data_IF_154673995843
#
_entry.id   IF_154673995843
#
_cell.length_a   1.000
_cell.length_b   1.000
_cell.length_c   1.000
_cell.angle_alpha   90.00
_cell.angle_beta   90.00
_cell.angle_gamma   90.00
#
_symmetry.space_group_name_H-M   'P 1'
#
loop_
_entity.id
_entity.type
_entity.pdbx_description
1 polymer ?
#
# COMPACT_ATOMS: atom_id res chain seq x y z
N UNK A 1 -9.94 25.01 19.95
CA UNK A 1 -8.67 25.51 19.54
C UNK A 1 -7.40 24.87 20.46
N UNK A 2 -7.52 25.08 21.95
CA UNK A 2 -6.61 24.76 22.47
C UNK A 2 -5.85 23.29 22.13
N UNK A 3 -6.93 22.36 22.59
CA UNK A 3 -6.74 21.15 22.21
C UNK A 3 -6.09 20.38 21.44
N UNK A 4 -6.18 21.09 19.67
CA UNK A 4 -5.48 20.68 18.72
C UNK A 4 -3.88 21.09 18.50
N UNK A 5 -4.27 22.53 19.14
CA UNK A 5 -2.66 23.01 19.34
C UNK A 5 -1.64 21.85 19.96
N UNK A 6 -2.24 21.66 21.17
CA UNK A 6 -1.16 20.69 21.79
C UNK A 6 -1.54 19.34 21.49
N UNK A 7 -2.22 18.46 20.71
CA UNK A 7 -1.77 17.63 19.97
C UNK A 7 -0.93 17.74 18.81
N UNK A 8 -1.06 18.96 18.32
CA UNK A 8 0.01 19.46 16.74
C UNK A 8 1.32 19.51 17.55
N UNK A 9 1.89 20.00 19.08
CA UNK A 9 2.74 20.06 19.42
C UNK A 9 3.39 18.63 20.36
N UNK A 10 2.67 17.54 20.67
CA UNK A 10 2.70 16.28 20.71
C UNK A 10 3.38 15.53 19.68
N UNK A 11 2.59 15.69 18.42
CA UNK A 11 3.09 15.16 17.47
C UNK A 11 4.19 15.43 16.60
N UNK A 12 4.26 16.26 16.67
CA UNK A 12 5.74 17.13 16.74
C UNK A 12 6.87 16.67 17.23
N UNK A 13 6.52 16.65 18.66
CA UNK A 13 7.72 16.22 19.69
C UNK A 13 7.70 14.71 19.04
N UNK A 14 6.75 13.79 18.80
CA UNK A 14 6.95 12.12 18.99
C UNK A 14 7.67 12.03 17.58
N UNK A 15 7.06 13.21 16.24
CA UNK A 15 7.81 12.45 15.33
C UNK A 15 9.47 13.22 14.71
N UNK A 16 9.47 14.02 16.14
CA UNK A 16 10.83 14.75 15.78
C UNK A 16 12.42 13.27 16.52
N UNK A 17 12.02 12.48 17.11
CA UNK A 17 12.70 11.54 17.80
C UNK A 17 12.53 10.30 17.02
N UNK A 18 13.87 9.80 16.90
CA UNK A 18 14.28 8.72 16.12
C UNK A 18 15.19 7.11 17.22
N UNK A 19 14.64 6.74 16.94
CA UNK A 19 15.13 5.07 17.75
C UNK A 19 15.84 4.71 16.90
N UNK A 20 17.41 4.68 17.28
CA UNK A 20 18.75 4.22 16.71
C UNK A 20 19.42 5.36 15.47
N UNK A 21 18.97 6.42 15.65
CA UNK A 21 18.94 7.40 14.67
C UNK A 21 18.54 6.90 13.18
N UNK A 22 17.56 5.83 12.86
CA UNK A 22 17.08 5.57 12.02
C UNK A 22 15.50 5.43 11.73
N UNK A 23 14.76 5.24 12.69
CA UNK A 23 13.30 4.55 12.07
C UNK A 23 13.27 5.88 13.05
N UNK A 24 11.65 6.51 12.82
CA UNK A 24 10.89 7.78 13.44
C UNK A 24 10.31 6.76 14.63
N UNK A 25 10.23 7.44 15.91
CA UNK A 25 9.75 6.96 17.14
C UNK A 25 8.21 6.81 16.70
N UNK A 26 7.45 7.74 16.14
CA UNK A 26 5.84 7.72 15.98
C UNK A 26 5.77 6.52 15.23
N UNK A 27 6.36 6.31 14.40
CA UNK A 27 5.89 5.14 13.23
C UNK A 27 6.06 3.46 13.77
N UNK A 28 7.07 3.53 14.63
CA UNK A 28 7.60 2.52 15.96
C UNK A 28 6.00 1.96 16.66
N UNK A 29 6.10 3.68 17.77
CA UNK A 29 5.10 2.88 18.31
C UNK A 29 4.05 2.62 17.62
N UNK A 30 3.05 2.84 16.38
CA UNK A 30 2.08 2.64 15.84
C UNK A 30 2.12 1.29 15.72
N UNK A 31 3.28 0.82 14.97
CA UNK A 31 4.01 -0.43 14.52
C UNK A 31 3.20 -1.12 15.67
N UNK A 32 3.72 -1.31 16.85
CA UNK A 32 4.00 -1.76 18.22
C UNK A 32 2.73 -1.77 18.51
N UNK A 33 1.22 -0.63 18.00
CA UNK A 33 0.66 -0.85 18.49
C UNK A 33 -0.36 -1.90 17.74
N UNK A 34 0.01 -1.61 16.54
CA UNK A 34 -0.79 -2.65 14.86
C UNK A 34 -0.19 -4.17 15.67
N UNK A 35 1.02 -4.33 15.60
CA UNK A 35 1.39 -5.77 16.01
C UNK A 35 0.49 -6.19 17.36
N UNK A 36 0.21 -5.55 18.39
CA UNK A 36 -0.68 -6.18 19.86
C UNK A 36 -2.13 -6.26 18.94
N UNK A 37 -2.89 -5.06 18.65
CA UNK A 37 -3.90 -5.31 17.98
C UNK A 37 -3.93 -6.82 16.95
N UNK A 38 -3.13 -6.87 15.93
CA UNK A 38 -3.34 -8.27 15.03
C UNK A 38 -2.96 -9.60 15.83
N UNK A 39 -1.73 -9.58 17.38
CA UNK A 39 -1.85 -10.59 17.97
C UNK A 39 -3.16 -11.05 18.91
N UNK A 40 -3.62 -9.94 19.40
CA UNK A 40 -5.29 -10.21 20.10
C UNK A 40 -6.16 -10.80 18.94
N UNK A 41 -6.34 -10.46 17.76
CA UNK A 41 -7.05 -10.35 16.98
C UNK A 41 -6.94 -12.31 15.90
N UNK A 42 -5.72 -12.54 15.79
CA UNK A 42 -5.42 -14.17 15.47
C UNK A 42 -5.52 -14.79 17.23
N UNK A 43 -5.28 -14.81 17.75
CA UNK A 43 -5.39 -15.04 19.07
C UNK A 43 -6.76 -15.86 19.44
N UNK A 44 -7.81 -14.82 18.54
CA UNK A 44 -9.42 -15.29 19.04
C UNK A 44 -10.24 -15.42 17.73
N UNK A 45 -9.26 -15.20 16.55
CA UNK A 45 -9.92 -15.53 14.75
C UNK A 45 -11.16 -16.02 14.95
N UNK A 46 -10.30 -17.38 14.85
CA UNK A 46 -11.39 -18.37 14.51
C UNK A 46 -12.83 -18.12 15.45
N UNK A 47 -12.51 -18.35 17.09
CA UNK A 47 -13.87 -17.75 17.93
C UNK A 47 -15.06 -16.45 17.19
N UNK A 48 -13.89 -15.61 16.99
CA UNK A 48 -15.02 -13.99 16.24
C UNK A 48 -15.48 -14.32 15.13
N UNK A 49 -14.76 -15.28 14.17
CA UNK A 49 -15.02 -15.82 12.83
C UNK A 49 -16.73 -16.39 12.81
N UNK A 50 -16.27 -17.25 13.98
CA UNK A 50 -17.49 -18.26 13.62
C UNK A 50 -18.95 -17.88 14.50
N UNK A 51 -18.85 -16.32 15.18
CA UNK A 51 -19.66 -16.19 15.89
C UNK A 51 -20.00 -15.08 15.22
N UNK A 52 -19.29 -14.20 14.29
CA UNK A 52 -19.38 -12.93 13.02
C UNK A 52 -18.73 -12.88 11.80
N UNK A 53 -18.96 -13.95 11.11
CA UNK A 53 -17.92 -13.78 9.83
C UNK A 53 -17.96 -12.20 9.45
N UNK A 54 -18.44 -11.85 8.92
CA UNK A 54 -18.74 -11.02 8.28
C UNK A 54 -18.04 -10.03 8.92
N UNK A 55 -18.02 -9.34 10.12
CA UNK A 55 -17.76 -8.19 10.89
C UNK A 55 -16.22 -8.75 11.12
N UNK A 56 -15.85 -9.60 11.63
CA UNK A 56 -14.51 -10.22 11.91
C UNK A 56 -13.67 -10.08 10.50
N UNK A 57 -13.99 -10.67 9.20
CA UNK A 57 -13.29 -9.99 8.29
C UNK A 57 -13.28 -8.72 8.00
N UNK A 58 -14.45 -8.22 8.58
CA UNK A 58 -14.22 -6.15 8.18
C UNK A 58 -12.97 -5.59 9.12
N UNK A 59 -12.78 -6.03 10.48
CA UNK A 59 -12.44 -5.36 11.22
C UNK A 59 -10.87 -6.12 11.18
N UNK A 60 -10.89 -7.32 10.64
CA UNK A 60 -9.29 -7.87 9.87
C UNK A 60 -8.79 -6.66 9.20
N UNK A 61 -9.26 -6.58 8.38
CA UNK A 61 -9.17 -5.99 6.93
C UNK A 61 -9.18 -4.31 7.65
N UNK A 62 -9.39 -3.74 8.03
CA UNK A 62 -9.04 -2.53 8.80
C UNK A 62 -7.81 -2.62 9.28
N UNK A 63 -7.31 -3.34 10.32
CA UNK A 63 -6.25 -3.39 10.55
C UNK A 63 -5.10 -3.94 9.61
N UNK A 64 -5.15 -4.91 8.81
CA UNK A 64 -4.13 -5.23 8.03
C UNK A 64 -4.05 -3.92 7.04
N UNK A 65 -5.51 -3.12 6.51
CA UNK A 65 -5.18 -2.06 5.58
C UNK A 65 -4.30 -0.79 6.44
N UNK A 66 -4.43 -0.81 7.84
CA UNK A 66 -3.85 0.19 8.38
C UNK A 66 -2.21 -0.30 8.57
N UNK A 67 -1.88 -1.54 8.81
CA UNK A 67 -0.25 -2.09 8.39
C UNK A 67 -0.12 -1.53 7.19
N UNK A 68 -0.90 -1.90 6.55
CA UNK A 68 -0.28 -1.53 5.03
C UNK A 68 0.28 0.20 5.15
N UNK A 69 -0.70 0.68 5.23
CA UNK A 69 -0.72 2.49 5.27
C UNK A 69 0.71 2.64 6.10
N UNK A 70 0.70 2.46 7.84
CA UNK A 70 1.84 2.90 7.94
C UNK A 70 3.26 1.56 7.81
N UNK A 71 3.37 0.93 7.20
CA UNK A 71 4.47 0.09 6.18
C UNK A 71 4.60 1.03 4.95
N UNK A 72 3.83 2.10 4.69
CA UNK A 72 4.18 2.79 3.17
C UNK A 72 4.84 3.62 3.68
N UNK A 73 4.31 4.46 4.88
CA UNK A 73 4.17 5.58 5.47
C UNK A 73 5.83 5.34 6.14
N UNK A 74 6.20 4.46 6.28
CA UNK A 74 7.25 4.26 7.03
C UNK A 74 8.69 4.16 6.20
N UNK A 75 8.39 3.22 4.86
CA UNK A 75 9.32 3.18 3.90
C UNK A 75 9.63 4.64 3.26
N UNK A 76 8.69 5.47 2.92
CA UNK A 76 8.70 6.91 2.77
C UNK A 76 9.47 7.69 3.33
N UNK A 77 9.34 7.27 4.91
CA UNK A 77 10.34 8.53 6.07
C UNK A 77 11.37 7.99 5.76
N UNK A 78 11.70 6.54 5.84
CA UNK A 78 13.33 6.00 5.76
C UNK A 78 13.94 6.34 4.33
N UNK A 79 13.18 6.49 3.24
CA UNK A 79 13.57 6.92 1.74
C UNK A 79 13.71 8.45 1.80
N UNK A 80 13.52 9.33 2.12
CA UNK A 80 13.62 10.91 2.73
C UNK A 80 14.81 11.31 3.21
N UNK A 81 14.98 10.13 4.18
CA UNK A 81 15.72 10.48 5.12
C UNK A 81 17.57 9.89 4.28
N UNK A 82 17.14 9.05 3.58
CA UNK A 82 18.64 8.39 3.05
C UNK A 82 18.95 9.31 1.71
N UNK A 83 18.05 10.33 1.20
CA UNK A 83 18.04 11.04 0.23
C UNK A 83 18.62 12.72 0.80
N UNK A 84 18.46 12.81 2.02
CA UNK A 84 18.83 14.30 3.08
C UNK A 84 20.39 13.94 3.32
N UNK A 85 21.01 12.78 3.67
CA UNK A 85 22.32 12.66 4.25
C UNK A 85 22.93 13.34 3.93
N UNK A 86 23.66 14.45 4.29
CA UNK A 86 24.78 15.17 4.13
C UNK A 86 26.27 13.95 3.19
N UNK A 87 26.36 14.76 2.38
CA UNK A 87 27.39 13.32 1.61
C UNK A 87 26.38 12.84 0.34
N UNK A 88 25.42 12.81 0.34
CA UNK A 88 24.62 12.09 -0.57
C UNK A 88 24.11 10.86 -0.18
N UNK A 89 23.79 9.51 -0.96
CA UNK A 89 23.69 7.97 -0.87
C UNK A 89 24.94 7.30 -1.06
N UNK A 90 25.24 6.54 -0.13
CA UNK A 90 26.44 5.45 -0.08
C UNK A 90 26.67 4.74 -1.19
N UNK A 91 27.55 4.03 -2.23
CA UNK A 91 26.99 2.49 -2.85
C UNK A 91 26.93 1.49 -1.65
N UNK A 92 27.13 1.78 -0.18
CA UNK A 92 27.13 0.69 0.76
C UNK A 92 25.52 0.62 1.68
N UNK A 93 24.85 1.92 0.97
CA UNK A 93 23.67 1.67 2.11
C UNK A 93 22.79 0.96 0.58
N UNK A 94 22.56 -0.26 1.72
CA UNK A 94 21.54 -1.36 0.53
C UNK A 94 20.26 -0.82 0.27
N UNK A 95 19.72 0.50 0.03
CA UNK A 95 18.73 0.51 -0.39
C UNK A 95 18.74 1.75 -1.82
N UNK A 96 20.38 1.90 -1.88
CA UNK A 96 20.80 2.31 -2.77
C UNK A 96 21.26 2.03 -4.43
N UNK A 97 19.68 1.44 -4.98
CA UNK A 97 20.09 1.39 -6.68
C UNK A 97 18.70 2.32 -6.58
N UNK A 98 19.07 3.58 -7.87
CA UNK A 98 18.05 4.11 -8.59
C UNK A 98 17.54 5.22 -7.78
N UNK A 99 18.29 6.21 -7.01
CA UNK A 99 18.07 7.23 -6.12
C UNK A 99 18.51 7.95 -7.25
N UNK A 100 17.59 8.71 -8.24
CA UNK A 100 18.04 10.11 -8.80
C UNK A 100 16.93 10.26 -9.57
N UNK A 101 15.66 9.74 -10.27
CA UNK A 101 14.62 9.95 -10.51
C UNK A 101 13.60 9.80 -10.31
N UNK A 102 13.17 10.19 -8.88
CA UNK A 102 11.86 9.47 -8.15
C UNK A 102 10.49 10.53 -7.59
N UNK A 103 10.64 11.83 -8.07
CA UNK A 103 10.00 12.62 -7.24
C UNK A 103 8.85 13.15 -8.01
N UNK A 104 8.21 12.81 -9.21
CA UNK A 104 7.46 13.66 -9.62
C UNK A 104 5.58 12.56 -9.95
N UNK A 105 5.78 11.03 -9.83
CA UNK A 105 4.39 10.19 -9.69
C UNK A 105 4.20 9.23 -8.94
N UNK A 106 4.55 9.32 -7.67
CA UNK A 106 3.55 8.81 -7.11
C UNK A 106 2.26 9.59 -6.54
N UNK A 107 1.09 9.22 -7.12
CA UNK A 107 -0.29 9.29 -7.19
C UNK A 107 -0.67 9.04 -5.91
N UNK A 108 -0.28 7.92 -5.00
CA UNK A 108 -0.63 8.07 -3.54
C UNK A 108 -0.39 9.08 -2.67
N UNK A 109 0.06 10.14 -3.02
CA UNK A 109 0.89 11.26 -1.94
C UNK A 109 0.86 12.67 -2.45
N UNK A 110 0.38 12.94 -3.67
CA UNK A 110 0.90 14.18 -4.14
C UNK A 110 0.44 15.57 -3.79
N UNK A 111 -0.63 15.28 -2.31
CA UNK A 111 -1.15 16.56 -1.67
C UNK A 111 -0.42 17.00 -0.54
N UNK A 112 0.88 16.65 0.04
CA UNK A 112 1.35 16.97 0.87
C UNK A 112 2.92 17.38 0.92
N UNK A 113 3.27 17.47 -0.10
CA UNK A 113 4.87 17.37 -0.14
C UNK A 113 5.23 18.80 -0.81
N UNK A 114 4.91 20.32 -0.25
CA UNK A 114 5.76 21.25 0.36
C UNK A 114 5.52 22.45 0.89
N UNK A 115 5.97 23.37 2.12
CA UNK A 115 7.01 22.89 3.12
C UNK A 115 6.15 22.84 4.28
N UNK A 116 7.24 22.35 5.75
CA UNK A 116 7.24 23.18 6.14
C UNK A 116 8.51 22.54 7.28
N UNK A 117 9.60 23.75 6.97
CA UNK A 117 11.06 23.56 7.86
C UNK A 117 12.00 22.21 6.98
N UNK A 118 13.24 22.86 6.67
CA UNK A 118 14.18 21.96 5.50
C UNK A 118 14.53 21.07 6.08
N UNK A 119 14.43 20.21 7.68
CA UNK A 119 15.17 19.85 8.00
C UNK A 119 14.68 18.42 8.87
N UNK A 120 13.02 18.59 8.43
CA UNK A 120 12.27 17.63 9.63
C UNK A 120 11.65 16.16 8.73
N UNK A 121 11.71 14.87 8.74
CA UNK A 121 11.00 13.96 8.10
C UNK A 121 9.18 14.33 7.76
N UNK A 122 8.85 14.19 6.64
CA UNK A 122 7.23 13.93 7.05
C UNK A 122 6.63 13.92 8.17
N UNK A 123 5.44 14.10 8.83
CA UNK A 123 4.88 13.51 9.63
C UNK A 123 3.93 12.70 9.35
N UNK A 124 3.92 11.66 10.82
CA UNK A 124 3.27 10.22 10.45
C UNK A 124 1.72 11.12 9.71
N UNK A 125 0.90 10.79 8.90
CA UNK A 125 -0.28 11.08 8.40
C UNK A 125 -1.65 9.89 8.87
N UNK A 126 -2.49 10.44 9.79
CA UNK A 126 -3.28 9.40 10.65
C UNK A 126 -4.89 9.41 9.41
N UNK A 127 -4.97 10.89 8.54
CA UNK A 127 -5.66 10.80 7.96
C UNK A 127 -5.72 9.74 6.77
N UNK A 128 -4.65 9.73 6.15
CA UNK A 128 -4.50 8.71 5.58
C UNK A 128 -4.44 7.69 5.90
N UNK A 129 -3.73 6.74 7.23
CA UNK A 129 -4.36 5.74 8.27
C UNK A 129 -5.74 5.06 7.74
N UNK A 130 -6.40 6.54 8.43
CA UNK A 130 -7.52 6.01 8.50
C UNK A 130 -8.63 6.26 7.68
N UNK A 131 -8.20 5.97 6.44
CA UNK A 131 -8.56 5.99 4.79
C UNK A 131 -8.16 5.21 4.28
N UNK A 132 -7.14 4.36 4.62
CA UNK A 132 -6.90 3.00 4.31
C UNK A 132 -7.77 2.14 5.16
N UNK A 133 -7.96 2.35 6.63
CA UNK A 133 -8.39 1.53 7.37
C UNK A 133 -10.01 1.38 6.97
N UNK A 134 -10.58 2.55 6.42
CA UNK A 134 -11.77 2.31 6.30
C UNK A 134 -12.65 2.28 4.84
N UNK A 135 -11.41 1.90 3.89
CA UNK A 135 -11.27 1.22 2.52
C UNK A 135 -11.55 -0.48 3.43
N UNK A 136 -10.60 -0.86 3.48
CA UNK A 136 -10.44 -2.36 3.81
C UNK A 136 -11.84 -2.02 4.65
N UNK A 137 -12.08 -1.97 5.56
CA UNK A 137 -13.37 -2.22 6.24
C UNK A 137 -14.29 -2.19 5.18
N UNK A 138 -14.58 -0.97 4.65
CA UNK A 138 -15.33 -0.82 3.83
C UNK A 138 -15.74 -1.92 2.44
N UNK A 139 -14.52 -2.48 1.66
CA UNK A 139 -14.26 -3.27 0.94
C UNK A 139 -14.22 -4.80 1.24
N UNK A 140 -14.38 -5.64 2.58
CA UNK A 140 -14.22 -6.41 3.05
C UNK A 140 -15.62 -7.46 2.79
N UNK A 141 -16.77 -7.00 3.27
CA UNK A 141 -18.01 -7.57 2.80
C UNK A 141 -18.46 -8.22 1.23
N UNK A 142 -17.62 -7.30 0.33
CA UNK A 142 -17.67 -7.43 -0.76
C UNK A 142 -16.80 -8.80 -1.67
N UNK A 143 -15.50 -8.54 -1.15
CA UNK A 143 -14.51 -9.68 -1.29
C UNK A 143 -15.19 -11.12 -0.50
N UNK A 144 -15.76 -10.91 0.71
CA UNK A 144 -16.27 -11.88 1.34
C UNK A 144 -16.95 -12.77 0.79
N UNK A 145 -18.15 -11.98 0.30
CA UNK A 145 -19.17 -12.64 -0.82
C UNK A 145 -18.75 -13.32 -1.94
N UNK A 146 -17.45 -12.36 -2.64
CA UNK A 146 -16.69 -13.02 -3.93
C UNK A 146 -16.01 -14.23 -3.68
N UNK A 147 -15.38 -14.07 -2.59
CA UNK A 147 -14.55 -15.86 -2.73
C UNK A 147 -15.57 -16.51 -2.68
N UNK A 148 -16.80 -16.33 -1.59
CA UNK A 148 -18.04 -17.25 -1.44
C UNK A 148 -18.51 -17.89 -2.63
N UNK A 149 -18.80 -16.75 -3.36
CA UNK A 149 -19.21 -16.75 -4.82
C UNK A 149 -18.21 -17.57 -5.37
N UNK A 150 -17.18 -17.39 -6.08
CA UNK A 150 -16.02 -18.36 -6.42
C UNK A 150 -16.17 -19.76 -5.82
N UNK A 151 -16.28 -19.38 -4.28
CA UNK A 151 -15.86 -21.08 -3.83
C UNK A 151 -16.65 -22.08 -3.99
N UNK A 152 -18.04 -21.21 -4.16
CA UNK A 152 -19.59 -22.10 -4.64
C UNK A 152 -19.80 -22.60 -6.00
N UNK A 153 -19.48 -21.48 -6.81
CA UNK A 153 -19.51 -21.44 -8.24
C UNK A 153 -18.09 -23.00 -8.32
N UNK A 154 -17.09 -22.97 -7.85
CA UNK A 154 -16.06 -23.69 -8.58
C UNK A 154 -15.38 -24.56 -7.35
N UNK A 155 -16.01 -25.52 -7.08
CA UNK A 155 -15.88 -26.40 -5.67
C UNK A 155 -14.75 -27.00 -5.97
N UNK A 156 -13.74 -27.05 -5.15
CA UNK A 156 -12.70 -27.85 -5.16
C UNK A 156 -12.78 -29.41 -4.72
N UNK A 157 -13.08 -30.72 -5.11
CA UNK A 157 -13.23 -31.62 -4.76
C UNK A 157 -11.20 -32.01 -4.50
N UNK A 158 -11.58 -33.69 -3.64
CA UNK A 158 -10.47 -34.53 -3.88
C UNK A 158 -9.79 -35.17 -5.31
N UNK A 159 -10.62 -35.11 -6.28
CA UNK A 159 -10.48 -35.62 -7.39
C UNK A 159 -10.03 -34.88 -8.56
N UNK A 160 -10.63 -33.40 -8.20
CA UNK A 160 -9.98 -31.97 -9.22
C UNK A 160 -9.75 -30.90 -8.46
N UNK A 161 -8.64 -30.56 -7.81
CA UNK A 161 -8.51 -29.41 -6.85
C UNK A 161 -7.34 -28.29 -8.18
N UNK A 162 -7.07 -29.23 -8.84
CA UNK A 162 -6.01 -28.01 -9.81
C UNK A 162 -6.55 -27.11 -10.54
N UNK A 163 -8.21 -27.62 -11.22
CA UNK A 163 -8.57 -27.08 -12.63
C UNK A 163 -9.63 -26.01 -12.26
N UNK A 164 -10.44 -26.10 -10.47
CA UNK A 164 -11.24 -25.36 -10.17
C UNK A 164 -10.27 -23.98 -9.54
N UNK A 165 -8.83 -24.40 -8.87
CA UNK A 165 -8.43 -23.44 -8.12
C UNK A 165 -8.25 -22.18 -9.49
N UNK A 166 -7.86 -22.78 -10.72
CA UNK A 166 -7.19 -21.94 -11.63
C UNK A 166 -8.72 -21.25 -12.18
N UNK A 167 -9.45 -22.01 -12.59
CA UNK A 167 -11.03 -20.95 -12.44
C UNK A 167 -10.98 -19.92 -11.60
N UNK A 168 -10.74 -20.10 -10.64
CA UNK A 168 -11.09 -18.89 -9.66
C UNK A 168 -9.94 -17.85 -9.76
N UNK A 169 -8.95 -18.52 -9.85
CA UNK A 169 -7.73 -17.44 -10.07
C UNK A 169 -8.44 -16.91 -11.28
N UNK A 170 -8.45 -16.97 -12.41
CA UNK A 170 -8.80 -16.57 -13.98
C UNK A 170 -10.34 -15.45 -13.67
N UNK A 171 -11.18 -15.96 -12.77
CA UNK A 171 -12.63 -14.93 -12.80
C UNK A 171 -12.38 -14.24 -11.71
N UNK A 172 -11.12 -14.34 -10.67
CA UNK A 172 -10.54 -13.11 -9.49
C UNK A 172 -9.71 -11.83 -10.46
N UNK A 173 -8.81 -12.85 -11.10
CA UNK A 173 -7.58 -11.91 -12.14
C UNK A 173 -8.91 -10.69 -13.23
N UNK A 174 -9.70 -11.51 -14.02
CA UNK A 174 -10.78 -10.89 -15.18
C UNK A 174 -11.80 -9.41 -14.68
N UNK A 175 -12.00 -10.27 -13.83
CA UNK A 175 -12.90 -9.50 -13.46
C UNK A 175 -12.85 -8.74 -11.73
N UNK A 176 -12.50 -9.63 -10.85
CA UNK A 176 -12.79 -8.89 -9.59
C UNK A 176 -10.88 -7.38 -9.33
N UNK A 177 -10.45 -7.86 -10.11
CA UNK A 177 -8.64 -7.13 -9.88
C UNK A 177 -9.03 -6.01 -10.66
N UNK A 178 -9.59 -5.64 -11.66
CA UNK A 178 -9.54 -4.36 -12.53
C UNK A 178 -11.00 -3.88 -11.90
N UNK A 179 -12.15 -4.37 -11.52
CA UNK A 179 -12.99 -4.02 -10.46
C UNK A 179 -12.12 -3.13 -9.38
N UNK A 180 -11.75 -3.99 -8.58
CA UNK A 180 -11.13 -3.59 -7.26
C UNK A 180 -10.02 -2.17 -7.42
N UNK A 181 -9.08 -2.40 -8.41
CA UNK A 181 -8.44 -1.46 -8.62
C UNK A 181 -8.82 -0.17 -9.19
N UNK A 182 -9.83 -0.37 -9.75
CA UNK A 182 -10.64 0.86 -10.03
C UNK A 182 -11.79 1.34 -8.93
N UNK A 183 -12.28 0.36 -8.22
CA UNK A 183 -13.27 1.07 -6.76
C UNK A 183 -11.87 1.21 -5.81
N UNK A 184 -10.36 0.71 -5.64
CA UNK A 184 -9.36 1.72 -4.38
C UNK A 184 -9.04 2.95 -5.17
N UNK A 185 -8.53 3.12 -6.32
CA UNK A 185 -8.05 4.36 -7.43
C UNK A 185 -9.18 5.55 -6.51
N UNK A 186 -10.89 4.99 -7.37
CA UNK A 186 -11.78 6.07 -6.76
C UNK A 186 -11.98 6.66 -5.69
N UNK A 187 -12.01 5.75 -4.53
CA UNK A 187 -12.44 6.29 -3.03
C UNK A 187 -11.45 6.40 -2.27
N UNK A 188 -10.15 6.35 -2.80
CA UNK A 188 -8.96 7.13 -2.22
C UNK A 188 -8.71 8.49 -2.74
N UNK A 189 -9.00 8.78 -3.83
CA UNK A 189 -8.74 10.39 -4.56
C UNK A 189 -10.08 11.22 -3.92
N UNK A 190 -11.10 10.42 -4.04
CA UNK A 190 -12.52 11.14 -3.61
C UNK A 190 -12.13 11.28 -1.75
N UNK A 191 -11.23 10.40 -1.28
CA UNK A 191 -11.50 10.53 0.18
C UNK A 191 -9.91 11.78 0.10
N UNK A 192 -9.25 11.83 -0.37
CA UNK A 192 -8.12 12.50 -0.54
C UNK A 192 -8.53 13.61 -0.86
N UNK A 193 -9.91 14.25 -1.05
CA UNK A 193 -10.37 15.08 -1.33
C UNK A 193 -10.46 15.82 -2.65
N UNK A 194 -9.90 14.46 -3.86
CA UNK A 194 -10.34 14.77 -5.15
C UNK A 194 -11.82 14.99 -5.88
N UNK A 195 -11.64 15.59 -6.71
CA UNK A 195 -13.08 16.02 -7.31
C UNK A 195 -13.04 14.48 -8.78
N UNK A 196 -14.02 14.46 -9.47
CA UNK A 196 -14.61 13.67 -10.44
C UNK A 196 -13.22 13.79 -11.71
N UNK A 197 -12.48 14.98 -12.00
CA UNK A 197 -11.39 15.20 -12.68
C UNK A 197 -10.10 14.80 -11.77
N UNK A 198 -9.79 14.54 -11.00
CA UNK A 198 -8.55 14.08 -10.43
C UNK A 198 -8.80 12.39 -10.24
N UNK A 199 -10.06 11.70 -10.46
CA UNK A 199 -10.12 9.89 -10.30
C UNK A 199 -9.82 10.10 -11.89
N UNK A 200 -10.19 10.94 -12.63
CA UNK A 200 -10.48 10.55 -13.81
C UNK A 200 -9.09 10.31 -14.82
N UNK A 201 -8.42 11.30 -14.04
CA UNK A 201 -6.81 11.80 -14.76
C UNK A 201 -6.05 10.38 -13.43
N UNK A 202 -6.08 10.24 -12.26
CA UNK A 202 -5.74 9.30 -12.18
C UNK A 202 -5.70 7.70 -12.42
N UNK A 203 -6.71 7.05 -12.93
CA UNK A 203 -7.27 6.22 -13.53
C UNK A 203 -6.70 6.16 -14.81
N UNK A 204 -6.46 7.54 -16.11
CA UNK A 204 -6.45 7.54 -17.24
C UNK A 204 -4.63 7.02 -16.71
N UNK A 205 -3.78 7.55 -16.12
CA UNK A 205 -2.48 7.75 -15.83
C UNK A 205 -1.98 6.16 -14.79
N UNK A 206 -2.88 5.84 -14.22
CA UNK A 206 -2.19 4.63 -13.34
C UNK A 206 -2.89 3.22 -13.20
N UNK A 207 -4.01 3.22 -14.14
CA UNK A 207 -4.83 2.36 -13.93
C UNK A 207 -4.01 1.17 -14.70
N UNK A 208 -4.00 1.29 -15.82
CA UNK A 208 -3.03 0.27 -16.86
C UNK A 208 -1.82 -0.14 -16.07
N UNK A 209 -1.18 0.77 -15.89
CA UNK A 209 0.53 0.11 -15.34
C UNK A 209 0.14 -0.91 -14.18
N UNK A 210 -0.62 -0.31 -13.35
CA UNK A 210 -0.91 -1.26 -12.20
C UNK A 210 -1.93 -2.68 -11.97
N UNK A 211 -2.57 -2.20 -13.33
CA UNK A 211 -3.51 -3.68 -13.44
C UNK A 211 -2.31 -4.38 -14.19
N UNK A 212 -1.37 -3.91 -15.21
CA UNK A 212 -0.18 -4.92 -15.42
C UNK A 212 0.59 -5.60 -14.47
N UNK A 213 0.69 -4.82 -13.62
CA UNK A 213 1.76 -5.40 -12.43
C UNK A 213 1.07 -6.21 -11.63
N UNK A 214 -0.20 -6.21 -11.23
CA UNK A 214 -0.94 -6.66 -10.58
C UNK A 214 -1.28 -8.14 -11.57
N UNK A 215 -1.06 -8.10 -12.35
CA UNK A 215 -1.16 -9.69 -13.62
C UNK A 215 -0.26 -10.44 -13.30
N UNK A 216 1.06 -9.59 -13.15
CA UNK A 216 2.16 -10.53 -12.89
C UNK A 216 2.27 -11.26 -11.67
N UNK A 217 2.09 -10.32 -10.59
CA UNK A 217 2.58 -10.79 -9.58
C UNK A 217 1.05 -11.93 -8.78
N UNK A 218 0.10 -11.20 -8.96
CA UNK A 218 -1.29 -11.79 -8.35
C UNK A 218 -1.92 -12.89 -8.50
N UNK A 219 -1.54 -13.12 -9.75
CA UNK A 219 -1.81 -14.77 -10.15
C UNK A 219 -1.45 -15.82 -9.49
N UNK A 220 -0.30 -16.05 -9.18
CA UNK A 220 0.74 -16.68 -8.50
C UNK A 220 0.20 -16.67 -7.11
N UNK A 221 0.12 -15.76 -6.31
CA UNK A 221 -0.71 -15.37 -5.10
C UNK A 221 -1.99 -15.94 -4.56
N UNK A 222 -3.09 -15.92 -5.81
CA UNK A 222 -3.92 -16.33 -5.71
C UNK A 222 -3.83 -17.77 -6.21
N UNK A 223 -3.40 -18.25 -6.99
CA UNK A 223 -2.85 -19.72 -6.91
C UNK A 223 -2.47 -20.62 -5.39
N UNK A 224 -1.79 -19.78 -4.69
CA UNK A 224 -1.27 -19.96 -3.44
C UNK A 224 -2.72 -19.94 -2.45
N UNK A 225 -3.64 -19.18 -2.48
CA UNK A 225 -4.46 -18.53 -1.73
C UNK A 225 -5.94 -19.53 -1.92
N UNK A 226 -6.05 -19.90 -3.22
CA UNK A 226 -6.88 -20.64 -3.11
C UNK A 226 -6.89 -22.45 -3.24
N UNK A 227 -6.09 -22.98 -3.25
CA UNK A 227 -5.49 -23.97 -3.17
C UNK A 227 -4.51 -24.32 -1.68
N UNK A 228 -4.13 -23.52 -1.05
CA UNK A 228 -3.83 -23.85 -0.03
C UNK A 228 -4.10 -22.69 1.70
N UNK A 229 -4.90 -22.10 1.54
CA UNK A 229 -5.82 -21.60 2.29
C UNK A 229 -7.48 -21.60 2.55
N UNK A 230 -7.75 -22.15 3.90
CA UNK A 230 -9.26 -22.08 4.21
C UNK A 230 -9.85 -21.07 3.93
N UNK A 231 -11.31 -21.01 3.70
CA UNK A 231 -12.00 -19.99 3.25
C UNK A 231 -11.94 -18.73 4.11
N UNK A 232 -11.80 -19.18 5.41
CA UNK A 232 -12.06 -18.18 6.69
C UNK A 232 -10.50 -17.56 6.53
N UNK A 233 -9.47 -17.71 6.21
CA UNK A 233 -8.40 -17.22 5.84
C UNK A 233 -7.55 -16.57 4.63
N UNK A 234 -8.27 -16.78 3.57
CA UNK A 234 -8.08 -16.39 1.88
C UNK A 234 -8.02 -14.90 1.98
N UNK A 235 -9.04 -14.22 2.91
CA UNK A 235 -9.00 -13.36 2.50
C UNK A 235 -7.70 -12.32 3.60
N UNK A 236 -7.77 -12.47 4.66
CA UNK A 236 -6.47 -11.91 6.07
C UNK A 236 -5.15 -12.34 5.04
N UNK A 237 -4.99 -13.28 4.41
CA UNK A 237 -3.81 -13.64 3.30
C UNK A 237 -3.49 -13.31 2.20
N UNK A 238 -4.41 -12.73 1.78
CA UNK A 238 -4.25 -11.88 0.43
C UNK A 238 -4.08 -10.57 1.06
N UNK A 239 -4.82 -9.76 1.94
CA UNK A 239 -4.71 -8.33 2.69
C UNK A 239 -3.20 -8.88 3.22
N UNK A 240 -2.87 -9.64 4.06
CA UNK A 240 -1.43 -9.61 4.36
C UNK A 240 -0.23 -9.31 3.31
N UNK A 241 -0.46 -10.15 2.03
CA UNK A 241 0.17 -9.48 1.01
C UNK A 241 -0.12 -8.41 0.29
N UNK A 242 -1.14 -7.73 0.16
CA UNK A 242 -1.46 -6.10 -0.02
C UNK A 242 -0.19 -5.46 0.57
N UNK A 243 -0.06 -5.66 2.15
CA UNK A 243 0.85 -5.16 2.85
C UNK A 243 2.08 -4.68 1.88
N UNK A 244 2.84 -5.76 1.18
CA UNK A 244 3.95 -6.03 0.47
C UNK A 244 3.91 -5.16 -0.87
N UNK A 245 2.50 -5.39 -1.43
CA UNK A 245 2.09 -4.62 -2.40
C UNK A 245 2.10 -3.24 -2.56
N UNK A 246 1.43 -2.73 -1.19
CA UNK A 246 1.48 -1.34 -1.21
C UNK A 246 2.95 -1.18 -1.15
N UNK A 247 3.63 -1.23 -0.36
CA UNK A 247 5.05 -0.64 0.24
C UNK A 247 5.42 -0.86 -1.59
N UNK A 248 5.66 -2.37 -2.44
CA UNK A 248 6.17 -2.08 -3.55
C UNK A 248 5.65 -0.60 -4.79
N UNK A 249 4.41 -0.89 -4.97
CA UNK A 249 3.67 0.42 -5.46
C UNK A 249 4.76 1.54 -5.15
N UNK A 250 4.72 1.90 -3.54
CA UNK A 250 5.30 2.86 -3.44
C UNK A 250 6.47 3.06 -3.92
N UNK A 251 7.52 2.28 -4.18
CA UNK A 251 8.69 2.17 -4.67
C UNK A 251 8.48 2.05 -6.04
N UNK A 252 7.86 1.64 -6.92
CA UNK A 252 8.11 1.01 -7.98
C UNK A 252 7.37 2.43 -8.77
N UNK A 253 6.14 3.17 -8.19
CA UNK A 253 5.93 4.25 -9.37
C UNK A 253 7.09 5.64 -8.89
N UNK A 254 7.75 5.29 -8.16
CA UNK A 254 9.11 6.54 -8.49
C UNK A 254 9.69 5.87 -9.73
N UNK A 255 10.06 4.88 -9.81
CA UNK A 255 11.21 4.07 -10.84
C UNK A 255 10.59 4.60 -12.51
N UNK A 256 9.41 5.09 -13.06
CA UNK A 256 9.14 4.85 -13.79
C UNK A 256 9.58 6.72 -14.63
N UNK A 257 9.97 7.39 -13.89
CA UNK A 257 10.29 9.08 -14.46
C UNK A 257 12.07 8.95 -15.04
N UNK A 258 12.57 8.04 -14.93
CA UNK A 258 13.98 7.70 -15.17
C UNK A 258 14.34 7.64 -16.74
N UNK A 259 13.33 6.79 -17.15
CA UNK A 259 13.39 5.87 -18.60
C UNK A 259 12.95 7.32 -19.46
N UNK A 260 12.35 8.00 -19.08
CA UNK A 260 11.76 9.12 -20.00
C UNK A 260 12.17 10.37 -20.26
N UNK A 261 13.92 10.63 -19.60
CA UNK A 261 13.94 11.91 -20.47
C UNK A 261 15.02 12.10 -21.79
N UNK A 262 14.34 12.60 -22.59
CA UNK A 262 15.18 12.94 -23.39
C UNK A 262 16.91 13.25 -23.76
N UNK A 263 17.24 11.80 -24.21
CA UNK A 263 18.97 12.38 -24.24
C UNK A 263 19.77 13.71 -24.31
N UNK A 264 20.03 14.37 -23.17
CA UNK A 264 20.49 15.63 -23.47
C UNK A 264 21.38 15.37 -24.33
N UNK A 265 21.64 16.46 -25.18
CA UNK A 265 21.95 16.33 -26.65
C UNK A 265 23.77 17.02 -26.08
N UNK A 266 24.78 16.06 -25.94
CA UNK A 266 26.10 16.06 -26.21
C UNK A 266 26.17 16.12 -27.46
N UNK A 267 27.32 17.21 -27.83
CA UNK A 267 27.83 18.21 -28.97
C UNK A 267 26.84 19.12 -29.59
N UNK A 268 27.50 20.60 -29.58
CA UNK A 268 29.02 20.96 -30.11
C UNK A 268 29.42 22.03 -29.17
N UNK A 269 30.55 21.75 -28.49
CA UNK A 269 31.32 23.03 -28.14
C UNK A 269 32.94 22.24 -28.48
N UNK A 270 33.49 21.80 -29.48
CA UNK A 270 34.51 21.71 -30.39
C UNK A 270 34.28 22.32 -31.63
N UNK A 271 34.60 23.76 -32.01
CA UNK A 271 35.62 24.16 -33.00
C UNK A 271 36.73 25.14 -32.79
N UNK A 272 37.81 25.24 -32.34
CA UNK A 272 38.46 26.09 -32.24
C UNK A 272 39.01 26.70 -33.99
N UNK A 273 38.83 27.88 -34.33
CA UNK A 273 40.02 28.54 -34.68
C UNK A 273 39.21 29.93 -35.16
#
# INVERSE_FOLDING_TARGET
MSWELSRRRIVRAANSKYIYGRLPLLHAVIILIEMALVARLVSKFNQYYDERPLLTMMVTNAILGGIADTTAQTVTALRLKAVRKPGGVNKDDGIAIEIHDLDRKNPFYEKDLIPDHSNLPPTFDFERLTRFMAYGFGMAPLQFRWFKFLSTTFPITKTSAFVPAMQRVAFDQLIFAPFGLLCFFSVMTVAEGGGRRAVLNKLRDMYIPTLKANFIVWPAVQVVNFRLMPMQFQLPFVSTIGIAWTAYLSLTNSSTEVDNRPAAREDDHIRLN
#
